data_IF_921660359501
#
_entry.id   IF_921660359501
#
_cell.length_a   1.000
_cell.length_b   1.000
_cell.length_c   1.000
_cell.angle_alpha   90.00
_cell.angle_beta   90.00
_cell.angle_gamma   90.00
#
_symmetry.space_group_name_H-M   'P 1'
#
loop_
_entity.id
_entity.type
_entity.pdbx_description
1 polymer ?
#
# COMPACT_ATOMS: atom_id res chain seq x y z
N UNK A 1 -32.29 -27.65 -12.54
CA UNK A 1 -31.12 -27.74 -12.46
C UNK A 1 -30.47 -26.30 -13.35
N UNK A 2 -30.77 -26.38 -14.63
CA UNK A 2 -30.13 -25.34 -15.49
C UNK A 2 -30.15 -23.78 -14.92
N UNK A 3 -31.31 -23.68 -13.92
CA UNK A 3 -31.29 -22.08 -13.11
C UNK A 3 -30.38 -21.63 -11.62
N UNK A 4 -30.08 -23.33 -11.24
CA UNK A 4 -28.98 -23.68 -10.28
C UNK A 4 -27.76 -23.78 -10.99
N UNK A 5 -27.48 -23.83 -12.05
CA UNK A 5 -26.12 -23.28 -12.36
C UNK A 5 -25.64 -21.92 -12.73
N UNK A 6 -27.30 -21.37 -13.42
CA UNK A 6 -27.25 -19.73 -13.88
C UNK A 6 -26.70 -19.17 -12.78
N UNK A 7 -27.41 -19.66 -11.43
CA UNK A 7 -27.24 -18.71 -9.98
C UNK A 7 -25.97 -19.21 -9.02
N UNK A 8 -24.83 -20.37 -9.60
CA UNK A 8 -23.64 -20.26 -9.43
C UNK A 8 -22.50 -19.62 -10.20
N UNK A 9 -22.78 -19.25 -11.71
CA UNK A 9 -22.27 -18.77 -12.65
C UNK A 9 -22.47 -17.29 -12.01
N UNK A 10 -23.75 -16.31 -11.79
CA UNK A 10 -24.02 -15.27 -11.54
C UNK A 10 -23.52 -15.07 -10.09
N UNK A 11 -22.99 -15.66 -9.21
CA UNK A 11 -22.60 -15.32 -7.95
C UNK A 11 -21.19 -15.56 -8.06
N UNK A 12 -20.50 -16.21 -8.83
CA UNK A 12 -18.95 -16.08 -8.88
C UNK A 12 -18.39 -14.90 -9.80
N UNK A 13 -19.47 -14.39 -10.33
CA UNK A 13 -19.24 -13.20 -11.28
C UNK A 13 -19.80 -11.79 -11.06
N UNK A 14 -20.76 -11.80 -9.65
CA UNK A 14 -21.03 -10.67 -8.69
C UNK A 14 -20.00 -10.43 -8.02
N UNK A 15 -19.26 -11.99 -7.94
CA UNK A 15 -17.89 -12.05 -6.59
C UNK A 15 -16.87 -11.21 -7.27
N UNK A 16 -16.75 -11.83 -8.36
CA UNK A 16 -15.44 -11.13 -9.01
C UNK A 16 -15.83 -9.27 -9.32
N UNK A 17 -17.06 -9.10 -9.55
CA UNK A 17 -17.54 -7.53 -9.94
C UNK A 17 -16.97 -6.97 -8.33
N UNK A 18 -17.58 -7.29 -7.55
CA UNK A 18 -17.40 -6.74 -6.02
C UNK A 18 -15.76 -6.71 -5.65
N UNK A 19 -14.73 -7.62 -6.15
CA UNK A 19 -13.52 -7.61 -5.88
C UNK A 19 -12.80 -6.40 -6.96
N UNK A 20 -13.38 -6.10 -8.35
CA UNK A 20 -13.17 -5.53 -9.10
C UNK A 20 -13.17 -3.53 -8.49
N UNK A 21 -14.86 -3.45 -7.73
CA UNK A 21 -14.70 -2.49 -6.86
C UNK A 21 -13.98 -2.24 -5.80
N UNK A 22 -13.87 -3.11 -5.31
CA UNK A 22 -13.14 -2.97 -3.93
C UNK A 22 -11.18 -2.69 -4.52
N UNK A 23 -11.19 -3.07 -5.51
CA UNK A 23 -9.49 -2.64 -6.23
C UNK A 23 -9.56 -1.24 -6.64
N UNK A 24 -10.76 -0.93 -7.19
CA UNK A 24 -10.70 0.30 -7.88
C UNK A 24 -11.03 1.34 -6.51
N UNK A 25 -11.64 1.31 -5.49
CA UNK A 25 -12.15 1.60 -4.70
C UNK A 25 -10.61 1.82 -3.88
N UNK A 26 -9.96 1.13 -3.51
CA UNK A 26 -8.49 0.99 -3.38
C UNK A 26 -7.22 2.25 -3.72
N UNK A 27 -7.26 1.79 -4.68
CA UNK A 27 -6.61 2.45 -5.78
C UNK A 27 -7.07 4.43 -5.82
N UNK A 28 -8.42 4.75 -5.39
CA UNK A 28 -8.80 6.07 -5.64
C UNK A 28 -7.97 6.42 -4.57
N UNK A 29 -8.46 5.71 -3.05
CA UNK A 29 -7.58 6.11 -2.33
C UNK A 29 -6.30 6.42 -1.61
N UNK A 30 -5.70 5.62 -2.73
CA UNK A 30 -4.07 5.56 -3.24
C UNK A 30 -3.92 6.86 -3.90
N UNK A 31 -4.66 7.25 -4.58
CA UNK A 31 -4.56 8.69 -5.63
C UNK A 31 -4.60 10.08 -5.03
N UNK A 32 -5.23 9.72 -3.81
CA UNK A 32 -5.98 10.90 -2.87
C UNK A 32 -4.60 10.76 -2.07
N UNK A 33 -3.77 9.72 -1.68
CA UNK A 33 -2.56 9.74 -0.78
C UNK A 33 -1.73 10.55 -1.83
N UNK A 34 -1.35 10.39 -3.17
CA UNK A 34 -0.58 10.87 -3.93
C UNK A 34 -0.57 12.46 -3.78
N UNK A 35 -1.60 12.87 -4.21
CA UNK A 35 -2.21 14.74 -3.85
C UNK A 35 -1.54 15.07 -2.87
N UNK A 36 -1.64 14.45 -1.56
CA UNK A 36 -1.28 14.70 -0.16
C UNK A 36 -0.10 14.38 0.38
N UNK A 37 0.92 13.45 -0.61
CA UNK A 37 2.06 13.83 -0.54
C UNK A 37 2.78 14.67 -1.53
N UNK A 38 2.37 14.78 -2.26
CA UNK A 38 3.03 16.40 -3.31
C UNK A 38 2.78 17.60 -2.13
N UNK A 39 1.75 18.06 -1.72
CA UNK A 39 1.25 18.70 -0.89
C UNK A 39 2.08 19.26 -0.05
N UNK A 40 2.46 17.97 0.97
CA UNK A 40 3.58 17.49 1.98
C UNK A 40 5.01 18.08 1.20
N UNK A 41 5.26 17.80 -0.13
CA UNK A 41 6.75 17.79 -0.56
C UNK A 41 6.90 19.53 -0.59
N UNK A 42 5.90 20.17 -1.02
CA UNK A 42 5.33 21.16 -0.94
C UNK A 42 5.83 22.33 -0.29
N UNK A 43 4.66 21.78 0.65
CA UNK A 43 5.21 22.34 2.59
C UNK A 43 6.02 22.16 2.92
N UNK A 44 7.33 21.46 2.97
CA UNK A 44 8.39 21.27 3.00
C UNK A 44 9.31 21.88 2.24
N UNK A 45 9.61 22.09 0.98
CA UNK A 45 10.11 23.03 0.13
C UNK A 45 9.92 24.71 0.72
N UNK A 46 8.95 24.81 0.96
CA UNK A 46 8.44 26.47 1.50
C UNK A 46 9.40 26.16 3.00
N UNK A 47 9.20 25.06 4.07
CA UNK A 47 9.74 25.39 5.16
C UNK A 47 11.08 25.17 5.29
N UNK A 48 12.02 24.43 4.27
CA UNK A 48 13.54 24.76 4.08
C UNK A 48 13.71 26.37 4.17
N UNK A 49 12.81 27.11 2.97
CA UNK A 49 13.76 28.39 2.55
C UNK A 49 13.72 29.20 3.47
N UNK A 50 12.16 28.82 4.16
CA UNK A 50 12.31 29.55 6.01
C UNK A 50 13.44 29.43 7.23
N UNK A 51 13.08 28.21 6.95
CA UNK A 51 14.85 27.40 7.27
C UNK A 51 15.90 28.21 7.25
N UNK A 52 16.10 28.06 6.65
CA UNK A 52 17.45 28.78 5.58
C UNK A 52 18.04 30.18 5.59
N UNK A 53 16.67 31.20 5.99
CA UNK A 53 16.42 32.40 6.00
C UNK A 53 17.10 33.01 7.11
N UNK A 54 16.09 32.10 8.43
CA UNK A 54 16.35 32.38 10.00
C UNK A 54 17.30 31.42 10.11
N UNK A 55 17.90 30.79 9.96
CA UNK A 55 19.63 30.06 10.24
C UNK A 55 20.48 31.02 9.98
N UNK A 56 20.51 31.69 8.90
CA UNK A 56 21.20 33.32 8.15
C UNK A 56 21.51 34.08 8.72
N UNK A 57 19.75 34.57 9.27
CA UNK A 57 20.02 35.76 10.17
C UNK A 57 20.48 35.34 11.63
N UNK A 58 20.10 34.57 11.78
CA UNK A 58 21.21 34.33 13.37
C UNK A 58 22.85 34.24 13.21
N UNK A 59 23.08 34.33 11.84
CA UNK A 59 24.39 33.70 11.94
C UNK A 59 24.98 32.51 12.19
N UNK A 60 23.99 31.58 12.42
CA UNK A 60 24.30 30.08 12.59
C UNK A 60 24.32 29.25 11.76
N UNK A 61 24.45 30.02 10.38
CA UNK A 61 24.41 28.90 9.14
C UNK A 61 26.00 28.69 8.41
N UNK A 62 26.41 27.55 8.68
CA UNK A 62 27.15 26.71 7.79
C UNK A 62 26.34 26.41 6.71
N UNK A 63 27.04 26.83 5.52
CA UNK A 63 25.06 26.49 4.36
C UNK A 63 25.58 25.37 3.93
N UNK A 64 26.66 24.99 3.88
CA UNK A 64 27.21 23.73 3.73
C UNK A 64 26.52 22.56 4.28
N UNK A 65 26.60 22.53 5.36
CA UNK A 65 26.04 21.55 6.63
C UNK A 65 24.44 21.23 6.64
N UNK A 66 23.78 22.66 6.45
CA UNK A 66 22.75 23.03 6.10
C UNK A 66 21.79 21.99 5.09
N UNK A 67 22.73 22.45 3.72
CA UNK A 67 22.23 21.91 2.62
C UNK A 67 22.48 20.62 2.95
N UNK A 68 23.41 19.90 2.95
CA UNK A 68 23.75 18.29 3.60
C UNK A 68 22.48 17.71 4.12
N UNK A 69 22.49 18.30 5.34
CA UNK A 69 21.12 18.16 6.07
C UNK A 69 20.15 17.65 5.32
N UNK A 70 19.31 19.14 5.02
CA UNK A 70 18.16 19.19 3.98
C UNK A 70 18.05 17.81 2.63
N UNK A 71 19.23 17.97 2.05
CA UNK A 71 19.49 16.78 1.15
C UNK A 71 19.52 15.72 1.71
N UNK A 72 19.46 14.66 2.95
CA UNK A 72 19.65 13.80 3.34
C UNK A 72 17.89 13.23 3.79
N UNK A 73 17.71 14.75 4.78
CA UNK A 73 15.94 15.02 4.21
C UNK A 73 14.89 14.40 3.51
N UNK A 74 15.84 15.37 2.06
CA UNK A 74 14.65 14.77 0.53
C UNK A 74 14.51 14.10 0.47
N UNK A 75 16.02 13.59 -0.17
CA UNK A 75 16.40 12.17 -0.61
C UNK A 75 16.07 11.15 -0.45
N UNK A 76 16.09 10.86 0.38
CA UNK A 76 15.07 9.65 1.76
C UNK A 76 13.70 9.65 1.61
N UNK A 77 12.98 10.84 1.60
CA UNK A 77 11.75 11.07 1.16
C UNK A 77 11.61 10.57 -0.35
N UNK A 78 12.11 10.96 -0.92
CA UNK A 78 11.84 10.95 -2.53
C UNK A 78 12.18 9.25 -2.61
N UNK A 79 13.21 8.64 -2.29
CA UNK A 79 13.49 7.40 -2.21
C UNK A 79 12.19 6.44 -1.64
N UNK A 80 11.88 6.97 -0.85
CA UNK A 80 10.70 5.80 -0.58
C UNK A 80 9.42 5.68 -1.26
N UNK A 81 9.18 7.07 -1.50
CA UNK A 81 8.12 7.54 -2.69
C UNK A 81 8.00 6.51 -4.02
N UNK A 82 10.00 6.69 -4.45
CA UNK A 82 9.88 5.85 -5.71
C UNK A 82 9.55 4.43 -5.49
N UNK A 83 10.19 3.62 -4.26
CA UNK A 83 9.74 2.35 -4.04
C UNK A 83 8.71 1.71 -3.79
N UNK A 84 7.62 3.06 -3.27
CA UNK A 84 6.05 2.56 -3.16
C UNK A 84 5.39 2.90 -4.60
N UNK A 85 6.06 3.85 -5.19
CA UNK A 85 5.62 3.73 -6.89
C UNK A 85 5.43 2.38 -7.42
N UNK A 86 6.96 1.96 -7.48
CA UNK A 86 7.36 0.65 -7.79
C UNK A 86 6.39 -0.47 -7.26
N UNK A 87 6.09 -0.61 -5.87
CA UNK A 87 4.94 -1.17 -5.40
C UNK A 87 4.00 -1.56 -5.59
N UNK A 88 3.66 -0.14 -5.64
CA UNK A 88 2.09 -0.20 -6.38
C UNK A 88 1.72 -0.34 -7.81
N UNK A 89 3.00 -0.49 -8.39
CA UNK A 89 2.75 -0.84 -9.88
C UNK A 89 2.54 -2.42 -10.39
N UNK A 90 3.55 -3.09 -8.75
CA UNK A 90 3.93 -3.99 -8.80
C UNK A 90 2.85 -4.89 -8.34
N UNK A 91 1.92 -4.40 -7.26
CA UNK A 91 0.64 -5.31 -6.93
C UNK A 91 -0.45 -4.87 -7.99
N UNK A 92 -0.69 -3.52 -8.69
CA UNK A 92 -1.41 -3.33 -9.87
C UNK A 92 -1.38 -4.40 -10.68
N UNK A 93 -0.14 -4.85 -10.96
CA UNK A 93 0.08 -5.98 -11.85
C UNK A 93 -0.58 -7.72 -11.38
N UNK A 94 -0.58 -7.82 -9.78
CA UNK A 94 -0.53 -8.98 -9.56
C UNK A 94 -2.13 -9.19 -8.85
N UNK A 95 -3.02 -7.99 -9.17
CA UNK A 95 -4.42 -7.47 -8.86
C UNK A 95 -4.97 -7.52 -10.41
N UNK A 96 -4.50 -7.16 -11.31
CA UNK A 96 -5.04 -7.72 -12.84
C UNK A 96 -4.90 -8.92 -13.12
N UNK A 97 -3.77 -9.71 -12.78
CA UNK A 97 -3.70 -10.47 -12.94
C UNK A 97 -4.63 -11.83 -12.42
N UNK A 98 -4.27 -11.52 -11.02
CA UNK A 98 -5.37 -12.04 -10.57
C UNK A 98 -7.21 -12.50 -10.88
N UNK A 99 -7.30 -11.08 -11.73
CA UNK A 99 -8.82 -10.94 -11.67
C UNK A 99 -8.76 -12.02 -13.20
N UNK A 100 -7.63 -11.72 -13.94
CA UNK A 100 -7.68 -12.42 -15.45
C UNK A 100 -7.91 -14.30 -15.15
N UNK A 101 -7.13 -14.18 -13.83
CA UNK A 101 -7.46 -15.79 -14.00
C UNK A 101 -8.65 -15.86 -13.08
N UNK A 102 -9.31 -14.95 -12.44
CA UNK A 102 -11.13 -15.43 -12.11
C UNK A 102 -11.36 -15.50 -13.26
N UNK A 103 -11.75 -14.54 -14.24
CA UNK A 103 -12.43 -14.47 -15.28
C UNK A 103 -12.30 -16.03 -16.27
N UNK A 104 -10.66 -16.55 -16.38
CA UNK A 104 -10.82 -17.96 -17.30
C UNK A 104 -11.11 -19.08 -16.10
N UNK A 105 -10.89 -18.96 -15.13
CA UNK A 105 -11.53 -20.01 -14.33
C UNK A 105 -13.33 -20.05 -13.99
N UNK A 106 -13.68 -18.94 -14.05
CA UNK A 106 -15.49 -19.02 -14.33
C UNK A 106 -15.91 -19.29 -15.78
N UNK A 107 -15.12 -18.80 -17.19
CA UNK A 107 -15.16 -19.19 -18.55
C UNK A 107 -15.09 -20.55 -18.46
N UNK A 108 -13.80 -20.83 -17.60
CA UNK A 108 -14.12 -22.85 -17.89
C UNK A 108 -15.33 -23.36 -16.81
N UNK A 109 -15.51 -22.78 -16.05
CA UNK A 109 -16.27 -23.60 -15.09
C UNK A 109 -17.56 -23.19 -15.84
N UNK A 110 -18.23 -22.56 -16.46
CA UNK A 110 -19.16 -22.28 -17.25
C UNK A 110 -19.46 -23.20 -18.21
N UNK A 111 -18.54 -23.39 -19.30
CA UNK A 111 -18.01 -24.49 -19.99
C UNK A 111 -18.03 -25.59 -19.73
N UNK A 112 -17.73 -26.35 -18.73
CA UNK A 112 -17.79 -27.51 -17.99
C UNK A 112 -19.81 -27.86 -17.74
N UNK A 113 -20.13 -26.66 -17.25
CA UNK A 113 -21.29 -26.71 -16.73
C UNK A 113 -22.36 -27.10 -17.85
N UNK A 114 -22.24 -26.18 -19.03
CA UNK A 114 -22.77 -26.48 -20.14
C UNK A 114 -22.49 -27.86 -20.65
N UNK A 115 -21.56 -28.67 -20.62
CA UNK A 115 -21.26 -30.16 -21.21
C UNK A 115 -21.90 -30.67 -20.29
N UNK A 116 -21.76 -30.58 -19.23
CA UNK A 116 -22.30 -31.32 -18.08
C UNK A 116 -24.15 -31.40 -18.40
N UNK A 117 -24.98 -30.47 -18.67
CA UNK A 117 -26.26 -30.17 -18.80
C UNK A 117 -26.46 -31.25 -20.09
N UNK A 118 -25.52 -31.05 -20.96
CA UNK A 118 -25.85 -31.98 -22.43
C UNK A 118 -25.43 -33.43 -22.45
N UNK A 119 -24.78 -33.52 -21.66
CA UNK A 119 -24.23 -35.25 -22.14
C UNK A 119 -24.48 -35.81 -20.60
N UNK A 120 -25.31 -35.47 -19.63
CA UNK A 120 -25.78 -36.40 -18.16
C UNK A 120 -24.24 -36.15 -17.49
N UNK A 121 -23.80 -35.47 -17.29
CA UNK A 121 -22.04 -35.57 -17.04
C UNK A 121 -22.44 -36.14 -15.55
N UNK A 122 -21.01 -36.30 -15.31
CA UNK A 122 -20.23 -36.81 -13.86
C UNK A 122 -20.84 -35.61 -13.31
N UNK A 123 -21.17 -36.08 -11.80
CA UNK A 123 -21.71 -34.97 -11.04
C UNK A 123 -20.45 -35.05 -9.96
N UNK A 124 -19.55 -36.36 -9.83
CA UNK A 124 -18.16 -36.48 -9.02
C UNK A 124 -17.04 -35.03 -9.76
N UNK A 125 -17.11 -35.44 -11.10
CA UNK A 125 -16.17 -34.79 -11.64
C UNK A 125 -16.50 -33.10 -12.16
N UNK A 126 -17.93 -32.51 -11.70
CA UNK A 126 -17.89 -31.50 -11.90
C UNK A 126 -17.65 -31.10 -10.38
N UNK A 127 -17.89 -31.60 -9.49
CA UNK A 127 -17.59 -31.05 -7.83
C UNK A 127 -15.99 -30.79 -7.62
N UNK A 128 -15.47 -32.05 -8.27
CA UNK A 128 -13.38 -31.57 -8.40
C UNK A 128 -13.80 -30.49 -8.86
N UNK A 129 -13.62 -30.32 -9.75
CA UNK A 129 -13.61 -29.20 -11.35
C UNK A 129 -14.18 -27.79 -9.54
N UNK A 130 -14.85 -27.67 -9.32
CA UNK A 130 -15.48 -26.60 -8.60
C UNK A 130 -14.46 -26.81 -7.21
N UNK A 131 -14.16 -27.62 -6.83
CA UNK A 131 -13.20 -28.01 -6.05
C UNK A 131 -11.53 -26.95 -6.02
N UNK A 132 -11.62 -27.44 -7.40
CA UNK A 132 -10.35 -26.44 -8.11
C UNK A 132 -10.04 -25.32 -8.13
N UNK A 133 -10.72 -25.07 -8.33
CA UNK A 133 -11.42 -24.00 -8.64
C UNK A 133 -11.53 -22.63 -7.31
N UNK A 134 -12.24 -23.45 -6.68
CA UNK A 134 -12.42 -22.92 -5.12
C UNK A 134 -10.81 -22.87 -4.70
N UNK A 135 -10.21 -23.71 -4.47
CA UNK A 135 -9.02 -23.95 -4.00
C UNK A 135 -7.88 -22.60 -4.64
N UNK A 136 -8.11 -22.78 -5.79
CA UNK A 136 -7.02 -21.81 -7.07
C UNK A 136 -7.57 -19.90 -6.55
N UNK A 137 -8.74 -19.98 -6.41
CA UNK A 137 -9.32 -18.57 -5.60
C UNK A 137 -8.46 -18.41 -4.23
N UNK A 138 -9.04 -19.05 -3.64
CA UNK A 138 -8.68 -19.10 -1.93
C UNK A 138 -6.86 -18.89 -2.08
N UNK A 139 -6.45 -19.65 -2.60
CA UNK A 139 -4.59 -19.41 -2.72
C UNK A 139 -4.26 -18.19 -3.16
N UNK A 140 -4.25 -17.83 -4.74
CA UNK A 140 -3.82 -16.61 -4.92
C UNK A 140 -4.21 -15.62 -4.29
N UNK A 141 -5.76 -15.60 -4.18
CA UNK A 141 -6.17 -14.63 -3.50
C UNK A 141 -5.74 -14.07 -1.91
N UNK A 142 -5.52 -15.04 -1.30
CA UNK A 142 -4.32 -14.56 0.44
C UNK A 142 -3.54 -13.87 -0.43
N UNK A 143 -2.46 -14.63 -1.46
CA UNK A 143 -1.74 -14.12 -1.41
C UNK A 143 -1.60 -12.68 -1.98
N UNK A 144 -2.50 -12.25 -2.91
CA UNK A 144 -2.68 -10.99 -3.37
C UNK A 144 -3.27 -9.71 -3.13
N UNK A 145 -4.24 -10.30 -1.51
CA UNK A 145 -5.14 -9.35 -0.47
C UNK A 145 -3.32 -9.16 0.68
N UNK A 146 -3.02 -10.18 1.11
CA UNK A 146 -1.70 -9.99 1.49
C UNK A 146 -0.57 -8.81 1.14
N UNK A 147 -0.22 -9.18 -0.56
CA UNK A 147 0.41 -7.69 -0.66
C UNK A 147 0.05 -6.65 -0.73
N UNK A 148 -1.54 -6.55 -0.79
CA UNK A 148 -1.99 -5.08 -0.80
C UNK A 148 -2.01 -4.27 0.96
N UNK A 149 -2.89 -5.30 1.41
CA UNK A 149 -2.38 -4.85 3.00
C UNK A 149 -0.98 -4.71 3.14
N UNK A 150 -0.42 -5.59 2.95
CA UNK A 150 1.29 -4.81 3.62
C UNK A 150 1.49 -3.64 2.87
N UNK A 151 1.48 -3.78 1.68
CA UNK A 151 1.50 -2.03 0.69
C UNK A 151 0.97 -0.55 1.64
N UNK A 152 -0.39 -1.35 2.07
CA UNK A 152 -1.38 -0.25 2.70
C UNK A 152 -0.90 0.02 4.07
N UNK A 153 0.08 -0.36 4.53
CA UNK A 153 0.47 -0.29 5.90
C UNK A 153 1.71 0.42 5.91
N UNK A 154 2.50 -0.02 4.67
CA UNK A 154 3.83 0.79 3.99
C UNK A 154 3.98 2.30 3.60
N UNK A 155 2.78 2.36 3.66
CA UNK A 155 2.11 3.64 2.62
C UNK A 155 1.39 4.67 3.96
N UNK A 156 0.94 4.14 4.59
CA UNK A 156 -0.07 4.95 5.99
C UNK A 156 1.35 5.17 6.84
N UNK A 157 2.11 4.19 7.20
CA UNK A 157 3.75 4.49 7.98
C UNK A 157 4.35 5.46 7.23
N UNK A 158 4.69 5.84 5.76
CA UNK A 158 5.32 6.85 4.94
C UNK A 158 5.09 8.21 5.33
N UNK A 159 2.90 7.75 4.65
CA UNK A 159 2.04 9.08 5.23
C UNK A 159 2.72 9.71 6.55
N UNK A 160 2.79 9.33 7.86
CA UNK A 160 2.72 9.43 9.04
C UNK A 160 4.34 10.03 9.00
N UNK A 161 5.19 9.50 8.52
CA UNK A 161 6.66 9.97 8.61
C UNK A 161 6.80 11.26 7.88
N UNK A 162 6.45 11.47 6.60
CA UNK A 162 6.45 12.53 5.93
C UNK A 162 5.42 14.24 7.13
N UNK A 163 4.50 13.66 7.38
CA UNK A 163 3.83 14.80 8.07
C UNK A 163 4.29 15.22 9.74
N UNK A 164 5.13 13.92 10.00
CA UNK A 164 5.96 14.29 11.64
C UNK A 164 7.34 15.31 10.59
N UNK A 165 7.92 15.14 10.46
CA UNK A 165 8.75 15.48 9.48
C UNK A 165 8.20 17.41 9.41
N UNK A 166 7.42 17.41 8.58
CA UNK A 166 6.81 18.82 8.35
C UNK A 166 6.31 19.51 9.29
N UNK A 167 5.58 18.48 10.43
CA UNK A 167 5.35 19.45 11.80
C UNK A 167 6.97 19.75 12.77
N UNK A 168 7.79 18.83 12.21
CA UNK A 168 9.03 19.08 13.58
C UNK A 168 9.57 20.19 12.63
N UNK A 169 9.46 20.40 11.32
CA UNK A 169 10.09 21.81 10.59
C UNK A 169 9.42 22.87 10.53
N UNK A 170 7.78 22.74 10.97
CA UNK A 170 7.08 23.76 11.15
C UNK A 170 7.70 24.05 13.12
N UNK A 171 8.20 23.50 13.84
CA UNK A 171 8.45 23.34 15.23
C UNK A 171 9.38 24.07 15.43
N UNK A 172 10.31 23.62 14.18
CA UNK A 172 11.54 24.73 13.85
C UNK A 172 11.84 26.34 13.46
N UNK A 173 10.72 26.01 12.60
CA UNK A 173 10.70 27.30 11.99
C UNK A 173 10.01 28.36 13.30
N UNK A 174 9.08 27.74 13.87
CA UNK A 174 8.39 28.64 14.69
C UNK A 174 9.29 29.37 16.12
N UNK A 175 10.18 28.40 16.18
CA UNK A 175 11.77 28.82 16.95
C UNK A 175 12.11 30.28 16.80
N UNK A 176 12.36 30.76 15.62
CA UNK A 176 12.85 31.82 15.02
C UNK A 176 14.83 32.14 15.45
N UNK A 177 14.46 33.12 16.06
CA UNK A 177 15.94 33.48 16.69
C UNK A 177 16.64 32.34 17.39
N UNK A 178 15.86 31.67 18.33
CA UNK A 178 16.68 30.85 18.77
C UNK A 178 16.93 29.17 18.07
N UNK A 179 16.50 29.01 17.03
CA UNK A 179 16.98 27.81 16.23
C UNK A 179 18.58 27.70 16.35
N UNK A 180 18.73 26.86 16.41
CA UNK A 180 20.11 26.36 15.96
C UNK A 180 20.71 25.06 14.97
N UNK A 181 21.17 24.75 14.44
CA UNK A 181 21.49 23.89 13.46
C UNK A 181 21.64 22.33 13.85
N UNK A 182 21.78 22.12 15.18
CA UNK A 182 22.03 20.96 15.88
C UNK A 182 20.06 20.96 16.08
N UNK A 183 19.52 21.34 15.91
CA UNK A 183 17.91 20.86 16.33
C UNK A 183 17.54 20.03 14.78
N UNK A 184 18.12 20.44 13.69
CA UNK A 184 18.01 19.93 12.73
C UNK A 184 18.72 18.19 12.77
N UNK A 185 19.57 17.68 12.91
CA UNK A 185 20.18 16.62 13.27
C UNK A 185 19.07 15.89 14.33
N UNK A 186 18.19 16.29 14.89
CA UNK A 186 16.46 15.10 15.43
C UNK A 186 16.37 14.35 14.30
N UNK A 187 16.15 14.37 12.63
CA UNK A 187 15.26 13.80 11.98
C UNK A 187 15.81 12.43 11.95
N UNK A 188 16.58 12.13 11.84
CA UNK A 188 17.20 10.79 11.73
C UNK A 188 16.54 9.33 12.62
N UNK A 189 16.42 10.16 13.87
CA UNK A 189 15.61 9.45 14.66
C UNK A 189 14.13 9.20 14.90
N UNK A 190 13.50 9.80 14.20
CA UNK A 190 11.92 10.03 13.50
C UNK A 190 11.62 8.70 12.90
N UNK A 191 12.56 8.85 11.92
CA UNK A 191 12.63 7.48 10.90
C UNK A 191 13.05 6.32 11.25
N UNK A 192 13.99 6.08 11.67
CA UNK A 192 13.97 4.71 12.79
C UNK A 192 12.96 4.12 13.52
N UNK A 193 12.30 5.06 14.30
CA UNK A 193 11.11 4.94 14.62
C UNK A 193 9.93 4.27 13.76
N UNK A 194 9.66 4.83 12.62
CA UNK A 194 8.83 4.68 11.85
C UNK A 194 8.65 3.71 10.72
N UNK A 195 10.07 2.91 10.62
CA UNK A 195 10.88 1.95 10.35
C UNK A 195 10.41 0.56 10.95
N UNK A 196 10.77 0.82 12.67
CA UNK A 196 10.30 -0.25 13.54
C UNK A 196 8.71 -0.37 13.69
N UNK A 197 7.97 0.69 13.40
CA UNK A 197 6.44 0.79 13.53
C UNK A 197 6.10 -0.41 12.17
N UNK A 198 6.58 -0.26 10.94
CA UNK A 198 6.59 -0.93 10.35
C UNK A 198 6.70 -2.33 10.61
N UNK A 199 7.39 -2.91 10.95
CA UNK A 199 7.72 -4.27 11.38
C UNK A 199 7.27 -5.31 12.28
N UNK A 200 6.60 -3.84 13.26
CA UNK A 200 5.83 -4.64 14.10
C UNK A 200 4.47 -4.36 14.19
N UNK A 201 3.93 -3.66 12.77
CA UNK A 201 2.62 -3.40 12.31
C UNK A 201 2.38 -5.04 11.16
N UNK A 202 3.56 -5.27 10.39
CA UNK A 202 3.38 -6.18 9.59
C UNK A 202 3.98 -7.82 10.29
N UNK A 203 4.62 -7.53 11.76
CA UNK A 203 4.62 -9.04 12.20
C UNK A 203 3.28 -9.37 12.95
N UNK A 204 2.31 -8.39 13.62
CA UNK A 204 1.44 -8.46 14.32
C UNK A 204 0.47 -9.61 13.70
N UNK A 205 0.01 -9.93 12.56
CA UNK A 205 -0.99 -11.05 12.28
C UNK A 205 -0.24 -12.40 12.19
N UNK A 206 1.06 -12.68 12.00
CA UNK A 206 2.03 -13.82 12.07
C UNK A 206 1.99 -14.18 13.45
N UNK A 207 2.02 -13.22 14.94
CA UNK A 207 2.55 -13.42 16.20
C UNK A 207 0.35 -13.69 16.58
N UNK A 208 -0.19 -13.40 16.13
CA UNK A 208 -1.26 -13.42 16.91
C UNK A 208 -2.10 -14.74 16.12
N UNK A 209 -1.52 -15.46 15.15
CA UNK A 209 -1.88 -16.83 14.39
C UNK A 209 -0.74 -18.24 15.51
N UNK A 210 0.62 -17.70 15.64
CA UNK A 210 0.80 -18.48 16.95
C UNK A 210 0.27 -18.89 17.91
N UNK A 211 0.12 -17.52 18.72
CA UNK A 211 -0.49 -17.45 20.15
C UNK A 211 -1.87 -18.38 19.96
N UNK A 212 -2.99 -18.15 18.77
CA UNK A 212 -4.08 -18.77 18.95
C UNK A 212 -3.77 -20.11 18.71
N UNK A 213 -2.35 -20.63 18.03
CA UNK A 213 -2.19 -22.35 18.14
C UNK A 213 -1.47 -22.90 19.13
N UNK A 214 -1.21 -22.00 20.36
CA UNK A 214 -0.24 -22.47 21.44
C UNK A 214 -1.36 -22.67 22.53
#
# INVERSE_FOLDING_TARGET
>A
MKEVVLDIVNCCENRISVVEELITGAYYATATLDASLAEAAEERAKLKISLQEILARNCSLRRKDFNTLMQIIVSESEMKKSRLEEERKYIRQALTEYIDEQKQLVSSLRQQLVDFVHRQGDKDALEETINKIKTAYQRKGLQVFAQLRDFHVRLEVCWKEEREINGKLRSLVSRGESLRLEDLRQFPTVRIHQEREVVRRLRRPEVGRLVAHS
#
